data_IF_343058937943
#
_entry.id   IF_343058937943
#
_cell.length_a   1.000
_cell.length_b   1.000
_cell.length_c   1.000
_cell.angle_alpha   90.00
_cell.angle_beta   90.00
_cell.angle_gamma   90.00
#
_symmetry.space_group_name_H-M   'P 1'
#
loop_
_entity.id
_entity.type
_entity.pdbx_description
1 polymer ?
#
# COMPACT_ATOMS: atom_id res chain seq x y z
N UNK A 1 6.11 35.39 11.68
CA UNK A 1 6.90 34.16 11.16
C UNK A 1 5.96 33.15 10.65
N UNK A 2 5.50 32.53 11.46
CA UNK A 2 4.68 31.05 11.48
C UNK A 2 3.27 31.33 10.46
N UNK A 3 2.88 32.81 10.61
CA UNK A 3 1.93 33.21 9.23
C UNK A 3 2.08 33.01 7.92
N UNK A 4 3.88 33.47 7.83
CA UNK A 4 4.31 32.91 6.55
C UNK A 4 4.25 31.97 5.69
N UNK A 5 4.71 31.11 6.93
CA UNK A 5 5.13 29.20 6.21
C UNK A 5 3.31 28.79 6.11
N UNK A 6 2.34 29.11 6.98
CA UNK A 6 0.95 28.73 6.85
C UNK A 6 0.50 29.59 5.19
N UNK A 7 0.87 30.88 5.05
CA UNK A 7 0.19 31.37 3.51
C UNK A 7 0.67 30.88 2.70
N UNK A 8 2.34 30.23 2.48
CA UNK A 8 3.09 29.12 1.85
C UNK A 8 2.09 28.28 1.72
N UNK A 9 1.88 27.51 2.93
CA UNK A 9 0.91 25.84 2.47
C UNK A 9 -0.39 26.18 2.08
N UNK A 10 -1.31 27.22 2.19
CA UNK A 10 -2.41 27.68 1.44
C UNK A 10 -1.63 27.66 -0.17
N UNK A 11 -1.27 28.49 -0.22
CA UNK A 11 -0.87 28.82 -2.13
C UNK A 11 0.06 27.24 -2.48
N UNK A 12 0.49 26.42 -1.93
CA UNK A 12 0.72 25.35 -2.42
C UNK A 12 -0.05 24.41 -2.49
N UNK A 13 -1.40 24.30 -1.70
CA UNK A 13 -2.23 23.05 -1.78
C UNK A 13 -3.08 24.16 -3.26
N UNK A 14 -2.78 25.29 -3.77
CA UNK A 14 -3.78 25.30 -5.26
C UNK A 14 -2.68 25.25 -6.15
N UNK A 15 -1.67 25.16 -5.94
CA UNK A 15 -0.40 25.39 -7.25
C UNK A 15 0.07 23.38 -7.11
N UNK A 16 -0.32 22.84 -6.13
CA UNK A 16 -0.48 21.27 -6.12
C UNK A 16 -0.71 20.77 -7.21
N UNK A 17 -1.97 20.96 -7.77
CA UNK A 17 -2.73 19.91 -8.71
C UNK A 17 -1.65 20.11 -10.31
N UNK A 18 -1.69 21.53 -10.39
CA UNK A 18 -0.07 21.66 -11.49
C UNK A 18 1.10 20.95 -11.92
N UNK A 19 1.81 20.90 -10.01
CA UNK A 19 3.13 20.51 -9.80
C UNK A 19 2.61 18.92 -10.17
N UNK A 20 1.58 18.52 -9.89
CA UNK A 20 1.48 16.78 -9.81
C UNK A 20 1.41 16.33 -11.45
N UNK A 21 0.84 17.15 -12.58
CA UNK A 21 1.05 17.38 -13.89
C UNK A 21 2.08 16.92 -14.38
N UNK A 22 2.95 17.98 -14.13
CA UNK A 22 4.07 18.10 -14.28
C UNK A 22 5.39 17.07 -14.34
N UNK A 23 5.57 16.54 -12.93
CA UNK A 23 6.53 16.47 -12.24
C UNK A 23 5.85 14.98 -11.93
N UNK A 24 6.51 13.81 -11.79
CA UNK A 24 7.00 13.07 -11.12
C UNK A 24 6.96 12.55 -9.88
N UNK A 25 6.57 11.80 -8.81
CA UNK A 25 5.88 12.10 -7.42
C UNK A 25 7.49 11.94 -6.69
N UNK A 26 8.08 10.90 -7.28
CA UNK A 26 9.70 11.16 -6.91
C UNK A 26 10.37 12.54 -6.57
N UNK A 27 9.79 13.50 -8.10
CA UNK A 27 10.70 14.74 -8.14
C UNK A 27 9.92 15.77 -7.20
N UNK A 28 9.20 15.81 -6.92
CA UNK A 28 8.20 16.62 -6.28
C UNK A 28 8.24 16.59 -5.50
N UNK A 29 8.72 15.36 -4.81
CA UNK A 29 9.20 15.01 -2.48
C UNK A 29 10.15 15.71 -2.75
N UNK A 30 11.30 15.08 -4.06
CA UNK A 30 12.76 15.48 -3.62
C UNK A 30 12.70 17.11 -3.56
N UNK A 31 11.94 17.68 -4.72
CA UNK A 31 12.34 19.47 -4.76
C UNK A 31 12.26 19.76 -3.57
N UNK A 32 10.85 19.22 -2.77
CA UNK A 32 10.35 19.63 -1.67
C UNK A 32 10.91 19.78 -0.53
N UNK A 33 11.66 18.21 -0.82
CA UNK A 33 13.18 18.00 0.44
C UNK A 33 14.44 19.13 -0.05
N UNK A 34 14.73 19.28 -1.19
CA UNK A 34 15.64 20.20 -1.19
C UNK A 34 15.32 21.63 -0.61
N UNK A 35 14.43 22.69 -1.53
CA UNK A 35 13.94 23.43 -0.96
C UNK A 35 13.49 23.37 0.68
N UNK A 36 12.86 22.98 1.61
CA UNK A 36 12.58 22.83 2.56
C UNK A 36 13.95 23.09 3.60
N UNK A 37 15.16 22.16 3.23
CA UNK A 37 16.80 22.12 3.80
C UNK A 37 17.25 23.21 3.05
N UNK A 38 16.92 24.24 2.08
CA UNK A 38 18.00 25.23 1.50
C UNK A 38 17.04 26.23 2.77
N UNK A 39 16.22 26.29 3.15
CA UNK A 39 15.14 27.09 3.82
C UNK A 39 15.74 26.81 5.09
N UNK A 40 15.96 26.10 5.66
CA UNK A 40 16.30 25.37 6.96
C UNK A 40 17.72 26.63 7.08
N UNK A 41 18.73 26.30 6.40
CA UNK A 41 19.71 26.85 6.51
C UNK A 41 20.11 28.63 6.32
N UNK A 42 19.24 29.15 5.41
CA UNK A 42 18.75 30.63 5.19
C UNK A 42 18.30 31.07 6.21
N UNK A 43 17.31 30.36 7.09
CA UNK A 43 16.55 30.77 8.19
C UNK A 43 17.55 31.32 9.10
N UNK A 44 18.54 30.70 9.67
CA UNK A 44 19.31 30.79 10.69
C UNK A 44 20.55 31.42 10.06
N UNK A 45 21.17 31.83 9.41
CA UNK A 45 21.95 32.39 8.56
C UNK A 45 21.77 33.89 8.67
N UNK A 46 20.31 34.34 8.04
CA UNK A 46 19.68 35.54 8.07
C UNK A 46 19.33 36.36 9.14
N UNK A 47 19.65 37.55 9.62
CA UNK A 47 19.11 38.00 10.74
C UNK A 47 18.02 39.30 10.17
N UNK A 48 17.98 39.28 8.49
CA UNK A 48 16.73 40.35 8.41
C UNK A 48 15.34 39.48 8.44
N UNK A 49 14.18 40.16 9.31
CA UNK A 49 12.99 39.37 9.86
C UNK A 49 12.06 39.28 7.92
N UNK A 50 12.16 40.74 7.38
CA UNK A 50 11.58 39.98 6.03
C UNK A 50 12.15 39.32 5.08
N UNK A 51 13.09 39.06 4.97
CA UNK A 51 14.45 37.76 3.95
C UNK A 51 13.61 36.94 4.43
N UNK A 52 13.21 36.69 5.92
CA UNK A 52 12.70 35.19 6.98
C UNK A 52 11.37 34.66 6.23
N UNK A 53 10.85 36.30 6.21
CA UNK A 53 9.49 35.99 6.01
C UNK A 53 9.08 35.38 4.41
N UNK A 54 9.97 35.97 3.43
CA UNK A 54 9.66 35.81 2.06
C UNK A 54 10.31 34.28 1.73
N UNK A 55 11.40 33.82 2.57
CA UNK A 55 12.09 32.55 2.42
C UNK A 55 11.09 31.63 3.01
N UNK A 56 10.33 31.82 4.12
CA UNK A 56 8.68 30.42 4.69
C UNK A 56 8.61 30.55 3.84
N UNK A 57 7.57 31.10 2.71
CA UNK A 57 7.00 30.59 1.84
C UNK A 57 7.17 29.74 0.95
N UNK A 58 8.01 29.47 0.45
CA UNK A 58 8.74 28.11 -0.23
C UNK A 58 8.65 27.11 0.78
N UNK A 59 9.03 27.55 2.05
CA UNK A 59 9.26 26.12 3.19
C UNK A 59 7.59 25.48 2.82
N UNK A 60 6.52 26.21 3.11
CA UNK A 60 5.29 26.02 3.38
C UNK A 60 4.62 25.35 2.00
N UNK A 61 5.56 25.82 1.21
CA UNK A 61 4.45 25.84 -0.15
C UNK A 61 5.03 24.00 -0.06
N UNK A 62 6.48 23.53 0.12
CA UNK A 62 7.04 22.51 -0.01
C UNK A 62 6.81 21.44 0.94
N UNK A 63 6.26 21.83 2.36
CA UNK A 63 5.87 21.10 3.36
C UNK A 63 4.45 20.93 2.97
N UNK A 64 3.58 21.54 2.42
CA UNK A 64 2.16 20.90 2.05
C UNK A 64 2.21 20.24 0.89
N UNK A 65 3.07 20.27 -0.34
CA UNK A 65 3.51 19.70 -1.20
C UNK A 65 3.88 18.42 -0.75
N UNK A 66 4.89 17.65 0.01
CA UNK A 66 5.45 16.75 0.91
C UNK A 66 4.15 16.27 1.33
N UNK A 67 3.17 16.57 2.22
CA UNK A 67 2.11 16.10 2.88
C UNK A 67 1.32 15.43 2.43
N UNK A 68 0.86 15.69 1.32
CA UNK A 68 -0.81 15.94 0.63
C UNK A 68 0.30 14.71 -0.46
N UNK A 69 1.01 15.02 -0.92
CA UNK A 69 1.30 13.64 -2.04
C UNK A 69 1.71 12.26 -1.08
N UNK A 70 2.34 12.48 -0.25
CA UNK A 70 2.63 10.84 0.52
C UNK A 70 0.92 10.72 0.82
N UNK A 71 0.46 11.43 1.82
CA UNK A 71 -1.15 11.09 2.20
C UNK A 71 -1.94 10.71 1.14
N UNK A 72 -2.23 11.07 -0.15
CA UNK A 72 -2.57 10.73 -1.62
C UNK A 72 -2.23 9.66 -2.17
N UNK A 73 -0.90 9.01 -2.12
CA UNK A 73 0.20 8.09 -2.35
C UNK A 73 -0.10 6.58 -1.59
N UNK A 74 -0.45 6.81 -0.03
CA UNK A 74 -0.90 5.85 0.46
C UNK A 74 -2.36 5.69 0.80
N UNK A 75 -3.02 6.55 0.43
CA UNK A 75 -4.49 6.19 0.67
C UNK A 75 -4.73 5.35 -1.11
N UNK A 76 -3.91 5.89 -2.10
CA UNK A 76 -4.34 5.63 -3.46
C UNK A 76 -3.11 3.46 -3.46
N UNK A 77 -2.36 3.49 -2.42
CA UNK A 77 -1.86 2.50 -2.01
C UNK A 77 -2.76 1.40 -1.06
N UNK A 78 -3.27 2.32 -0.59
CA UNK A 78 -3.92 1.55 0.47
C UNK A 78 -5.43 0.34 -0.44
N UNK A 79 -5.65 -0.68 -0.50
CA UNK A 79 -7.15 -1.21 -0.34
C UNK A 79 -8.06 -0.36 0.56
N UNK A 80 -9.32 0.11 0.39
CA UNK A 80 -10.50 0.27 0.50
C UNK A 80 -10.23 -0.01 2.02
N UNK A 81 -10.90 -1.62 2.36
CA UNK A 81 -10.84 -2.29 3.45
C UNK A 81 -9.95 -1.97 4.50
N UNK A 82 -8.59 -1.92 4.59
CA UNK A 82 -7.61 -1.19 5.35
C UNK A 82 -7.34 0.18 5.52
N UNK A 83 -7.91 0.93 4.38
CA UNK A 83 -7.30 2.02 3.91
C UNK A 83 -7.20 2.60 5.50
N UNK A 84 -8.01 2.80 6.55
CA UNK A 84 -8.70 3.72 7.56
C UNK A 84 -7.49 3.41 8.64
N UNK A 85 -7.17 1.81 9.14
CA UNK A 85 -6.04 1.45 9.47
C UNK A 85 -4.74 2.10 9.33
N UNK A 86 -4.45 2.04 7.82
CA UNK A 86 -3.32 2.44 7.23
C UNK A 86 -3.31 4.01 7.76
N UNK A 87 -3.53 4.77 7.23
CA UNK A 87 -3.76 5.85 7.74
C UNK A 87 -3.70 6.97 8.84
N UNK A 88 -4.27 5.52 9.91
CA UNK A 88 -3.64 6.04 11.64
C UNK A 88 -2.65 5.59 12.04
N UNK A 89 -1.94 5.02 11.48
CA UNK A 89 -0.68 4.16 11.55
C UNK A 89 0.09 5.42 11.15
N UNK A 90 -0.18 5.93 9.71
CA UNK A 90 1.10 6.78 9.15
C UNK A 90 0.44 8.57 9.98
N UNK A 91 -0.79 8.36 10.34
CA UNK A 91 -0.77 9.99 11.65
C UNK A 91 0.10 9.64 12.64
N UNK A 92 0.05 8.18 13.74
CA UNK A 92 0.31 7.76 14.60
C UNK A 92 1.97 8.41 14.44
N UNK A 93 2.55 7.79 13.37
CA UNK A 93 4.15 8.05 13.10
C UNK A 93 4.50 9.30 12.84
N UNK A 94 3.54 9.97 12.13
CA UNK A 94 3.60 11.40 11.71
C UNK A 94 3.76 12.30 12.77
N UNK A 95 2.60 12.24 13.23
CA UNK A 95 2.40 13.23 14.51
C UNK A 95 3.75 12.76 16.09
N UNK A 96 3.91 11.63 16.09
CA UNK A 96 4.84 10.89 16.82
C UNK A 96 6.22 11.39 16.49
N UNK A 97 6.79 10.88 15.17
CA UNK A 97 8.11 11.83 14.93
C UNK A 97 8.20 13.37 14.84
N UNK A 98 7.27 14.32 14.86
CA UNK A 98 7.40 15.86 14.97
C UNK A 98 7.34 15.70 16.48
N UNK A 99 6.65 15.12 17.23
CA UNK A 99 7.15 15.19 19.47
C UNK A 99 8.66 14.73 19.43
N UNK A 100 8.88 13.80 18.90
CA UNK A 100 10.47 13.19 19.36
C UNK A 100 11.15 13.68 18.45
N UNK A 101 11.14 14.59 17.08
CA UNK A 101 11.75 15.40 16.52
C UNK A 101 11.78 16.52 16.94
N UNK A 102 11.09 17.07 17.79
CA UNK A 102 10.86 18.59 18.35
C UNK A 102 11.56 18.34 19.85
N UNK A 103 11.95 17.09 20.55
CA UNK A 103 12.87 16.84 21.69
C UNK A 103 13.88 16.78 21.62
N UNK A 104 14.08 15.59 20.39
CA UNK A 104 15.29 15.91 19.91
C UNK A 104 16.03 17.41 19.55
N UNK A 105 15.31 17.60 18.79
CA UNK A 105 16.54 19.04 17.89
C UNK A 105 16.69 19.83 18.97
N UNK A 106 15.30 20.12 20.14
CA UNK A 106 15.65 20.86 21.14
C UNK A 106 16.99 20.85 21.97
N UNK A 107 17.36 19.06 22.67
CA UNK A 107 18.54 18.67 23.18
C UNK A 107 19.43 19.06 22.42
N UNK A 108 19.39 18.73 20.83
CA UNK A 108 20.78 18.99 20.48
C UNK A 108 21.57 20.49 19.99
N UNK A 109 20.25 21.22 19.71
CA UNK A 109 20.27 22.73 20.25
C UNK A 109 20.75 23.31 21.34
N UNK A 110 20.38 23.33 22.67
CA UNK A 110 20.94 23.59 23.63
C UNK A 110 22.65 23.43 24.13
N UNK A 111 23.05 22.63 23.86
CA UNK A 111 25.06 22.43 23.44
C UNK A 111 25.06 23.44 21.96
N UNK A 112 24.75 22.67 21.18
CA UNK A 112 25.06 22.98 19.69
C UNK A 112 24.93 24.70 19.06
N UNK A 113 24.31 24.96 19.38
CA UNK A 113 23.37 26.46 19.32
C UNK A 113 22.30 26.36 18.17
N UNK A 114 21.40 27.27 17.63
CA UNK A 114 20.94 27.01 16.53
C UNK A 114 21.32 27.05 15.06
N UNK A 115 22.70 27.71 14.80
CA UNK A 115 23.00 27.74 13.60
C UNK A 115 22.99 26.41 13.24
N UNK A 116 24.06 25.64 14.17
CA UNK A 116 24.98 24.70 14.24
C UNK A 116 23.65 23.41 13.74
N UNK A 117 23.04 23.55 14.52
CA UNK A 117 21.40 22.72 14.92
C UNK A 117 20.62 22.29 13.53
N UNK A 118 20.33 23.66 13.28
CA UNK A 118 19.24 24.00 11.30
C UNK A 118 20.48 23.25 10.38
N UNK A 119 21.44 24.30 10.49
CA UNK A 119 22.45 23.33 9.46
C UNK A 119 23.04 21.98 9.27
N UNK A 120 22.79 20.81 10.43
CA UNK A 120 22.99 19.65 10.78
C UNK A 120 21.07 19.06 10.10
N UNK A 121 20.60 19.59 10.62
CA UNK A 121 19.29 19.50 10.32
C UNK A 121 18.96 19.33 8.56
N UNK A 122 19.37 20.40 7.94
CA UNK A 122 19.39 20.61 6.20
C UNK A 122 20.30 19.68 5.77
N UNK A 123 21.20 19.07 6.62
CA UNK A 123 22.26 18.25 5.76
C UNK A 123 21.72 16.48 5.72
N UNK A 124 20.84 16.31 7.24
CA UNK A 124 19.98 15.25 7.36
C UNK A 124 18.59 15.07 6.23
N UNK A 125 18.36 16.49 5.77
CA UNK A 125 17.01 16.35 5.51
C UNK A 125 17.60 15.72 3.82
N UNK A 126 19.18 16.67 3.73
CA UNK A 126 19.48 16.00 2.30
C UNK A 126 19.46 14.34 1.66
N UNK A 127 20.54 14.26 2.91
CA UNK A 127 20.67 12.89 3.22
C UNK A 127 19.57 11.69 2.79
N UNK A 128 18.30 12.39 3.69
CA UNK A 128 17.24 11.60 3.23
C UNK A 128 16.19 11.97 1.89
N UNK A 129 16.73 12.74 1.08
CA UNK A 129 16.34 13.03 -0.48
C UNK A 129 17.28 11.92 -1.00
N UNK A 130 18.60 11.83 -0.55
CA UNK A 130 19.41 11.27 -1.72
C UNK A 130 18.72 9.65 -1.17
N UNK A 131 18.24 9.13 -0.40
CA UNK A 131 18.14 7.94 0.06
C UNK A 131 16.55 7.48 -1.27
N UNK A 132 15.71 8.56 -1.59
CA UNK A 132 14.95 8.37 -2.48
C UNK A 132 15.63 8.06 -3.73
N UNK A 133 16.57 8.05 -4.50
CA UNK A 133 17.90 7.45 -5.34
C UNK A 133 18.18 6.08 -5.19
N UNK A 134 17.98 5.65 -4.22
CA UNK A 134 18.33 3.87 -3.99
C UNK A 134 17.04 3.53 -3.54
N UNK A 135 16.30 3.85 -2.86
CA UNK A 135 14.64 3.87 -2.78
C UNK A 135 13.51 4.63 -3.20
N UNK A 136 13.07 4.85 -4.49
CA UNK A 136 12.37 5.36 -4.96
C UNK A 136 11.09 4.80 -4.48
N UNK A 137 10.07 5.95 -4.46
CA UNK A 137 8.45 5.48 -3.81
C UNK A 137 8.18 4.86 -5.38
N UNK A 138 7.31 3.97 -4.98
CA UNK A 138 6.37 2.88 -5.66
C UNK A 138 5.05 3.98 -6.74
N UNK A 139 5.44 4.24 -7.99
CA UNK A 139 4.74 5.16 -8.34
C UNK A 139 3.19 3.81 -8.24
N UNK A 140 2.50 4.57 -7.83
CA UNK A 140 1.28 3.88 -7.69
C UNK A 140 -0.16 4.26 -9.10
N UNK A 141 0.03 5.24 -10.08
CA UNK A 141 -0.64 6.02 -11.29
C UNK A 141 -0.97 4.85 -12.25
N UNK A 142 -1.03 3.70 -12.23
CA UNK A 142 -1.45 2.43 -13.12
C UNK A 142 -1.56 1.41 -12.80
N UNK A 143 -2.01 1.40 -11.35
CA UNK A 143 -2.44 0.23 -10.94
C UNK A 143 -4.31 0.27 -10.73
N UNK A 144 -4.95 -0.18 -11.29
CA UNK A 144 -6.02 -0.34 -11.18
C UNK A 144 -6.22 -1.69 -9.61
N UNK A 145 -7.00 -1.01 -8.73
CA UNK A 145 -6.91 -1.31 -7.35
C UNK A 145 -8.41 -0.98 -7.05
N UNK A 146 -10.12 -0.83 -7.94
CA UNK A 146 -11.05 -0.79 -7.78
C UNK A 146 -11.23 -2.30 -7.48
N UNK A 147 -12.41 -2.42 -6.52
CA UNK A 147 -13.42 -3.61 -6.38
C UNK A 147 -14.03 -4.04 -7.21
N UNK A 148 -13.37 -5.10 -8.12
CA UNK A 148 -13.75 -5.95 -8.98
C UNK A 148 -15.06 -6.95 -8.30
N UNK A 149 -16.08 -6.79 -8.72
CA UNK A 149 -17.02 -8.55 -9.01
C UNK A 149 -16.52 -8.99 -9.64
N UNK A 150 -15.39 -9.54 -9.75
CA UNK A 150 -15.07 -10.59 -11.11
C UNK A 150 -15.84 -12.19 -11.07
N UNK A 151 -16.37 -12.29 -9.95
CA UNK A 151 -16.83 -13.92 -9.58
C UNK A 151 -18.74 -13.57 -9.82
N UNK A 152 -19.29 -14.29 -10.70
CA UNK A 152 -20.54 -14.36 -10.17
C UNK A 152 -20.73 -14.88 -8.91
N UNK A 153 -21.73 -14.76 -7.91
CA UNK A 153 -21.64 -14.72 -6.79
C UNK A 153 -22.79 -16.28 -6.76
N UNK A 154 -21.37 -17.32 -6.46
CA UNK A 154 -21.70 -18.75 -6.32
C UNK A 154 -22.84 -19.25 -5.98
N UNK A 155 -23.70 -20.07 -7.32
CA UNK A 155 -24.85 -20.41 -7.21
C UNK A 155 -24.79 -21.66 -6.16
N UNK A 156 -24.68 -21.53 -4.86
CA UNK A 156 -24.64 -22.75 -3.59
C UNK A 156 -26.34 -23.26 -3.84
N UNK A 157 -26.27 -24.81 -3.93
CA UNK A 157 -27.60 -25.10 -3.80
C UNK A 157 -28.12 -24.89 -2.62
N UNK A 158 -26.99 -24.83 -1.52
CA UNK A 158 -27.37 -25.09 0.14
C UNK A 158 -27.53 -23.33 -0.15
N UNK A 159 -28.50 -23.24 1.13
CA UNK A 159 -28.50 -21.42 1.89
C UNK A 159 -27.43 -21.80 3.10
N UNK A 160 -26.35 -21.40 2.55
CA UNK A 160 -25.04 -21.36 3.52
C UNK A 160 -25.16 -20.37 4.26
N UNK A 161 -25.39 -20.48 5.63
CA UNK A 161 -25.32 -19.18 6.85
C UNK A 161 -24.26 -18.34 6.39
N UNK A 162 -24.18 -17.21 6.87
CA UNK A 162 -22.48 -16.61 7.00
C UNK A 162 -21.63 -16.88 7.91
N UNK A 163 -21.74 -17.88 9.04
CA UNK A 163 -21.11 -18.10 9.63
C UNK A 163 -20.66 -19.45 9.66
N UNK A 164 -20.87 -20.16 8.63
CA UNK A 164 -20.57 -21.43 8.48
C UNK A 164 -19.43 -21.48 8.17
N UNK A 165 -18.72 -22.53 8.20
CA UNK A 165 -17.09 -22.61 7.77
C UNK A 165 -16.70 -23.57 8.75
N UNK A 166 -15.70 -23.79 8.29
CA UNK A 166 -14.38 -23.00 7.50
C UNK A 166 -15.10 -23.71 5.94
N UNK A 167 -14.37 -22.83 5.27
CA UNK A 167 -15.05 -22.83 3.66
C UNK A 167 -13.69 -23.41 3.06
N UNK A 168 -13.55 -24.39 1.98
CA UNK A 168 -12.40 -24.81 1.45
C UNK A 168 -12.75 -24.49 -0.03
N UNK A 169 -12.04 -23.62 -0.97
CA UNK A 169 -12.22 -23.72 -1.98
C UNK A 169 -11.44 -24.43 -3.25
N UNK A 170 -11.64 -25.29 -3.95
CA UNK A 170 -10.84 -25.69 -4.56
C UNK A 170 -10.96 -25.56 -6.07
N UNK A 171 -9.72 -25.27 -6.79
CA UNK A 171 -10.03 -25.07 -8.64
C UNK A 171 -9.25 -25.87 -8.76
N UNK A 172 -9.41 -26.63 -10.27
CA UNK A 172 -8.88 -27.41 -10.74
C UNK A 172 -8.26 -26.97 -11.97
N UNK A 173 -7.01 -26.83 -12.18
CA UNK A 173 -6.06 -26.58 -13.62
C UNK A 173 -5.70 -27.70 -14.28
N UNK A 174 -6.40 -27.85 -15.58
CA UNK A 174 -5.74 -28.75 -16.45
C UNK A 174 -4.29 -27.73 -17.64
N UNK A 175 -3.13 -28.52 -16.67
CA UNK A 175 -1.44 -27.87 -17.73
C UNK A 175 -0.93 -28.80 -18.05
N UNK A 176 -0.74 -28.18 -19.56
CA UNK A 176 -0.21 -28.78 -20.60
C UNK A 176 2.01 -28.71 -19.95
N UNK A 177 2.34 -29.84 -19.99
CA UNK A 177 3.30 -30.17 -19.56
C UNK A 177 4.27 -28.40 -19.68
N UNK A 178 4.81 -28.21 -21.45
CA UNK A 178 5.60 -27.30 -21.55
C UNK A 178 4.80 -25.63 -21.30
N UNK A 179 3.90 -25.48 -19.99
CA UNK A 179 3.31 -24.26 -19.47
C UNK A 179 3.39 -24.76 -18.10
N UNK A 180 3.98 -25.44 -17.41
CA UNK A 180 3.66 -25.96 -15.96
C UNK A 180 4.67 -24.89 -15.31
N UNK A 181 5.75 -24.43 -15.92
CA UNK A 181 6.67 -23.62 -15.20
C UNK A 181 6.18 -22.34 -15.30
N UNK A 182 6.03 -21.86 -16.18
CA UNK A 182 5.29 -20.21 -15.99
C UNK A 182 3.65 -20.33 -15.76
N UNK A 183 3.11 -21.30 -15.43
CA UNK A 183 2.15 -21.68 -14.45
C UNK A 183 2.52 -21.50 -12.94
N UNK A 184 3.53 -22.16 -12.53
CA UNK A 184 3.52 -22.28 -11.52
C UNK A 184 4.32 -21.06 -10.69
N UNK A 185 5.19 -20.01 -11.29
CA UNK A 185 4.99 -18.61 -11.33
C UNK A 185 4.37 -17.62 -11.16
N UNK A 186 3.15 -17.93 -12.01
CA UNK A 186 1.58 -17.43 -11.78
C UNK A 186 0.91 -17.79 -10.53
N UNK A 187 1.13 -18.92 -10.15
CA UNK A 187 0.56 -19.51 -8.83
C UNK A 187 1.02 -18.82 -7.59
N UNK A 188 2.38 -18.65 -7.50
CA UNK A 188 3.14 -17.66 -6.64
C UNK A 188 2.52 -16.67 -6.36
N UNK A 189 1.70 -15.65 -7.62
CA UNK A 189 1.60 -14.53 -7.01
C UNK A 189 -0.28 -14.87 -6.71
N UNK A 190 -0.74 -15.42 -7.19
CA UNK A 190 -2.42 -16.15 -6.63
C UNK A 190 -2.10 -16.49 -5.44
N UNK A 191 -1.08 -17.16 -4.53
CA UNK A 191 -0.57 -17.56 -3.31
C UNK A 191 -1.18 -16.15 -2.78
N UNK A 192 0.01 -15.36 -2.71
CA UNK A 192 0.20 -13.93 -1.92
C UNK A 192 -1.14 -13.36 -1.91
N UNK A 193 -2.06 -13.10 -3.05
CA UNK A 193 -3.40 -12.61 -3.42
C UNK A 193 -4.20 -13.46 -2.45
N UNK A 194 -4.53 -14.40 -2.46
CA UNK A 194 -5.14 -15.75 -1.52
C UNK A 194 -5.39 -15.10 -0.22
N UNK A 195 -4.02 -15.80 0.40
CA UNK A 195 -3.19 -15.77 1.76
C UNK A 195 -3.45 -13.81 2.46
N UNK A 196 -3.41 -12.94 1.25
CA UNK A 196 -3.75 -10.93 2.01
C UNK A 196 -4.74 -11.10 1.71
N UNK A 197 -6.06 -11.19 0.85
CA UNK A 197 -7.72 -11.37 1.07
C UNK A 197 -8.30 -12.06 1.70
N UNK A 198 -7.71 -12.71 3.10
CA UNK A 198 -8.43 -13.92 4.11
C UNK A 198 -7.97 -15.18 4.19
N UNK A 199 -7.47 -15.52 3.56
CA UNK A 199 -7.43 -17.41 3.15
C UNK A 199 -6.04 -17.86 4.68
N UNK A 200 -6.34 -18.04 5.50
CA UNK A 200 -5.55 -19.08 6.67
C UNK A 200 -4.76 -20.10 6.18
N UNK A 201 -5.42 -20.75 4.44
CA UNK A 201 -4.12 -21.78 4.39
C UNK A 201 -4.08 -21.57 2.96
N UNK A 202 -3.14 -22.22 2.33
CA UNK A 202 -3.10 -22.34 1.04
C UNK A 202 -2.15 -23.66 0.18
N UNK A 203 -2.41 -23.90 -0.37
CA UNK A 203 -1.92 -25.20 -1.18
C UNK A 203 -2.16 -25.35 -2.34
N UNK A 204 -0.89 -25.34 -3.16
CA UNK A 204 -1.68 -26.40 -4.59
C UNK A 204 -0.82 -27.36 -4.75
N UNK A 205 -0.88 -28.39 -5.10
CA UNK A 205 -1.29 -29.75 -5.28
C UNK A 205 -1.20 -30.45 -6.70
N UNK A 206 -0.28 -31.25 -6.96
CA UNK A 206 -0.43 -32.12 -8.32
C UNK A 206 -1.13 -33.28 -8.19
N UNK A 207 -2.38 -33.92 -9.19
CA UNK A 207 -2.75 -35.07 -8.73
C UNK A 207 -2.27 -36.01 -9.37
N UNK A 208 -2.04 -36.84 -8.08
CA UNK A 208 -1.16 -38.17 -8.33
C UNK A 208 -1.30 -39.37 -9.65
N UNK A 209 -2.99 -38.84 -9.82
CA UNK A 209 -3.35 -39.85 -10.69
C UNK A 209 -3.43 -39.44 -12.09
N UNK A 210 -3.86 -37.82 -12.00
CA UNK A 210 -3.39 -37.50 -13.24
C UNK A 210 -2.56 -36.24 -13.01
N UNK A 211 -1.27 -36.33 -13.72
CA UNK A 211 0.04 -35.77 -14.02
C UNK A 211 -0.14 -34.41 -14.34
N UNK A 212 -1.23 -33.83 -15.32
CA UNK A 212 -1.57 -32.79 -15.82
C UNK A 212 -2.46 -31.57 -14.88
N UNK A 213 -3.10 -32.26 -14.08
CA UNK A 213 -3.88 -31.37 -13.04
C UNK A 213 -3.19 -30.74 -12.05
N UNK A 214 -3.27 -30.09 -11.78
CA UNK A 214 -3.45 -28.82 -10.50
C UNK A 214 -4.44 -28.32 -9.74
N UNK A 215 -4.30 -28.61 -8.34
CA UNK A 215 -6.02 -28.84 -7.44
C UNK A 215 -4.97 -27.44 -6.59
N UNK A 216 -5.45 -26.14 -6.67
CA UNK A 216 -5.75 -25.43 -5.86
C UNK A 216 -6.74 -25.67 -4.45
N UNK A 217 -6.47 -25.37 -3.52
CA UNK A 217 -7.24 -25.37 -2.21
C UNK A 217 -6.39 -24.27 -1.24
N UNK A 218 -7.91 -23.46 -0.68
CA UNK A 218 -7.66 -22.35 0.25
C UNK A 218 -8.36 -22.71 1.24
N UNK A 219 -8.00 -22.10 2.26
CA UNK A 219 -9.35 -22.40 3.28
C UNK A 219 -9.67 -20.50 3.83
N UNK A 220 -10.75 -20.45 4.20
CA UNK A 220 -11.35 -19.38 4.53
C UNK A 220 -12.25 -19.69 6.07
N UNK A 221 -12.14 -18.66 6.67
CA UNK A 221 -12.70 -18.97 8.19
C UNK A 221 -14.25 -19.32 7.73
N UNK A 222 -14.86 -18.79 7.28
CA UNK A 222 -16.43 -19.20 7.16
C UNK A 222 -16.80 -18.28 5.94
N UNK A 223 -18.62 -18.67 5.43
CA UNK A 223 -18.91 -18.45 3.92
C UNK A 223 -19.05 -16.87 3.79
N UNK A 224 -19.50 -15.72 4.98
CA UNK A 224 -19.33 -14.35 4.72
C UNK A 224 -17.87 -13.91 4.94
N UNK A 225 -16.50 -14.50 5.30
CA UNK A 225 -15.48 -14.22 4.92
C UNK A 225 -15.14 -14.68 3.84
N UNK A 226 -15.40 -15.62 2.53
CA UNK A 226 -15.45 -16.23 1.17
C UNK A 226 -16.15 -15.13 0.67
N UNK A 227 -17.30 -14.66 1.04
CA UNK A 227 -17.95 -13.53 -0.08
C UNK A 227 -17.17 -12.25 0.07
N UNK A 228 -16.88 -11.86 1.39
CA UNK A 228 -16.14 -10.36 1.46
C UNK A 228 -14.57 -10.65 0.68
N UNK A 229 -14.10 -11.72 0.87
CA UNK A 229 -12.73 -11.81 -0.05
C UNK A 229 -12.74 -11.47 -1.25
N UNK A 230 -14.25 -12.18 -1.45
CA UNK A 230 -14.91 -12.53 -3.74
C UNK A 230 -15.00 -11.20 -3.72
N UNK A 231 -15.86 -10.05 -3.28
CA UNK A 231 -16.80 -9.08 -3.49
C UNK A 231 -15.82 -7.66 -3.16
N UNK A 232 -15.28 -7.75 -1.92
CA UNK A 232 -14.76 -6.61 -1.51
C UNK A 232 -13.08 -6.00 -1.23
N UNK A 233 -12.64 -7.44 -1.35
CA UNK A 233 -11.13 -7.40 -0.86
C UNK A 233 -10.19 -7.62 -2.40
N UNK A 234 -11.17 -8.81 -2.95
CA UNK A 234 -10.36 -8.98 -4.44
C UNK A 234 -10.30 -7.14 -5.34
N UNK A 235 -8.78 -6.88 -6.11
CA UNK A 235 -8.04 -5.61 -6.58
C UNK A 235 -7.99 -6.18 -8.08
N UNK A 236 -8.00 -4.94 -9.00
CA UNK A 236 -8.27 -5.55 -10.65
C UNK A 236 -6.97 -6.19 -10.54
N UNK A 237 -5.69 -6.07 -9.58
CA UNK A 237 -4.31 -6.49 -10.09
C UNK A 237 -3.96 -7.84 -8.95
N UNK A 238 -5.12 -8.55 -8.70
CA UNK A 238 -5.31 -9.76 -8.25
C UNK A 238 -6.24 -10.63 -9.24
N UNK A 239 -7.25 -10.12 -10.27
CA UNK A 239 -7.95 -9.94 -10.97
C UNK A 239 -6.74 -10.94 -12.01
N UNK A 240 -5.91 -9.84 -12.48
CA UNK A 240 -4.82 -10.17 -13.57
C UNK A 240 -3.98 -11.46 -13.30
N UNK A 241 -4.06 -11.43 -11.93
CA UNK A 241 -2.68 -12.67 -11.21
C UNK A 241 -3.98 -13.87 -11.99
N UNK A 242 -5.02 -13.69 -11.06
CA UNK A 242 -5.76 -14.67 -11.16
C UNK A 242 -6.39 -15.41 -13.31
N UNK A 243 -6.45 -14.29 -13.83
CA UNK A 243 -6.54 -14.90 -15.46
C UNK A 243 -5.55 -14.79 -15.71
N UNK A 244 -4.06 -14.41 -15.66
CA UNK A 244 -2.81 -14.98 -16.18
C UNK A 244 -2.66 -16.61 -15.80
N UNK A 245 -3.30 -16.83 -14.55
CA UNK A 245 -3.19 -18.31 -14.05
C UNK A 245 -4.15 -19.49 -14.73
N UNK A 246 -5.17 -18.51 -15.23
CA UNK A 246 -6.26 -19.07 -15.47
C UNK A 246 -5.93 -19.78 -17.08
N UNK A 247 -5.34 -18.29 -17.99
CA UNK A 247 -4.67 -18.25 -19.36
C UNK A 247 -3.81 -19.72 -19.47
N UNK A 248 -3.28 -20.25 -18.45
CA UNK A 248 -2.31 -21.56 -18.81
C UNK A 248 -3.04 -23.07 -18.54
N UNK A 249 -4.25 -22.71 -18.20
CA UNK A 249 -5.07 -24.18 -18.02
C UNK A 249 -5.91 -24.43 -19.70
N UNK A 250 -5.94 -25.35 -20.50
CA UNK A 250 -6.25 -25.69 -21.61
C UNK A 250 -7.74 -26.19 -21.80
N UNK A 251 -7.95 -26.53 -20.13
CA UNK A 251 -9.54 -26.46 -20.40
C UNK A 251 -9.88 -25.27 -19.17
N UNK A 252 -11.42 -25.04 -19.12
CA UNK A 252 -12.21 -24.21 -17.96
C UNK A 252 -11.71 -24.57 -16.47
N UNK A 253 -11.63 -24.01 -15.79
CA UNK A 253 -11.01 -23.87 -14.50
C UNK A 253 -12.43 -24.29 -13.81
N UNK A 254 -12.07 -25.49 -12.74
CA UNK A 254 -13.30 -25.78 -12.19
C UNK A 254 -13.30 -25.46 -10.51
N UNK A 255 -14.14 -24.63 -10.40
CA UNK A 255 -14.32 -23.70 -8.96
C UNK A 255 -15.34 -24.48 -8.11
N UNK A 256 -15.18 -25.26 -7.34
CA UNK A 256 -16.12 -25.70 -6.40
C UNK A 256 -15.67 -25.34 -4.78
N UNK A 257 -16.73 -25.37 -4.10
CA UNK A 257 -16.87 -24.59 -2.74
C UNK A 257 -17.42 -25.82 -1.86
N UNK A 258 -16.47 -26.17 -0.83
CA UNK A 258 -16.83 -27.24 0.00
C UNK A 258 -16.89 -26.38 1.27
N UNK A 259 -18.15 -26.83 2.15
CA UNK A 259 -18.26 -26.05 3.64
C UNK A 259 -18.13 -27.25 4.31
N UNK A 260 -17.51 -26.84 5.86
CA UNK A 260 -17.54 -27.94 6.69
C UNK A 260 -18.83 -28.84 6.90
N UNK A 261 -18.95 -30.03 7.32
CA UNK A 261 -19.68 -30.45 8.32
C UNK A 261 -19.41 -31.08 9.58
N UNK A 262 -20.15 -30.54 10.64
CA UNK A 262 -19.73 -30.77 11.93
C UNK A 262 -20.17 -32.35 12.14
N UNK A 263 -19.12 -32.88 12.22
CA UNK A 263 -19.18 -34.32 12.92
C UNK A 263 -19.55 -34.65 14.33
N UNK A 264 -20.84 -35.56 14.89
CA UNK A 264 -21.31 -35.95 16.03
C UNK A 264 -20.02 -36.31 16.77
N UNK A 265 -19.91 -35.86 18.26
CA UNK A 265 -18.51 -35.97 18.71
C UNK A 265 -19.01 -37.64 19.66
N UNK A 266 -18.08 -38.32 19.67
CA UNK A 266 -17.95 -39.75 19.96
C UNK A 266 -17.57 -39.62 20.90
N UNK A 267 -18.36 -39.74 22.12
CA UNK A 267 -18.15 -40.04 23.66
C UNK A 267 -17.61 -41.56 23.56
N UNK A 268 -15.68 -41.44 23.57
CA UNK A 268 -14.68 -42.69 23.93
C UNK A 268 -15.21 -43.00 25.56
#
# INVERSE_FOLDING_TARGET
MLGALGVGAIAGAVVLPRMRERLSINTLLAASGVVYAVVLAVVVLISNAVVILIVLLPAGVAWMAFLSTINAELQLFLPAWVRARGLSVYQMVLFGAQGFGALFWGVVAAPAGLVTTFLIAAAVMLVGVATMRIWPIIDTGGMDRSTVQYWPEPSLVLDAAPDDGPVVVKTVYTIAPDKEAPFLRAMARVKLSRLRTGATQWGLFRDGETPHQFIELYVVSSWEEHLRQHADRLTGTDQQYEEEAEAFSDRPTDTSHLIAVELPEYDL
#
